data_IF_612126164641
#
_entry.id   IF_612126164641
#
_cell.length_a   1.000
_cell.length_b   1.000
_cell.length_c   1.000
_cell.angle_alpha   90.00
_cell.angle_beta   90.00
_cell.angle_gamma   90.00
#
_symmetry.space_group_name_H-M   'P 1'
#
loop_
_entity.id
_entity.type
_entity.pdbx_description
1 polymer ?
#
# COMPACT_ATOMS: atom_id res chain seq x y z
N UNK A 1 43.54 -5.69 -43.00
CA UNK A 1 42.89 -4.33 -42.42
C UNK A 1 41.76 -4.98 -41.53
N UNK A 2 42.01 -5.54 -40.16
CA UNK A 2 40.91 -6.10 -39.13
C UNK A 2 39.76 -4.76 -38.88
N UNK A 3 38.49 -4.75 -39.13
CA UNK A 3 37.91 -4.14 -38.28
C UNK A 3 37.12 -4.41 -36.61
N UNK A 4 37.66 -4.45 -35.61
CA UNK A 4 36.92 -4.89 -34.66
C UNK A 4 35.62 -3.79 -34.36
N UNK A 5 34.50 -4.47 -34.67
CA UNK A 5 33.43 -3.96 -33.81
C UNK A 5 33.38 -3.95 -32.96
N UNK A 6 33.31 -2.86 -32.13
CA UNK A 6 32.86 -2.70 -30.83
C UNK A 6 31.60 -2.73 -30.39
N UNK A 7 31.03 -3.82 -29.79
CA UNK A 7 29.31 -3.68 -29.48
C UNK A 7 29.34 -2.82 -27.84
N UNK A 8 29.07 -1.54 -28.13
CA UNK A 8 28.42 -0.78 -26.84
C UNK A 8 27.13 -1.62 -26.54
N UNK A 9 27.46 -2.46 -25.23
CA UNK A 9 26.12 -2.78 -24.36
C UNK A 9 25.81 -1.90 -23.56
N UNK A 10 24.79 -0.81 -24.03
CA UNK A 10 24.18 -0.41 -22.99
C UNK A 10 23.03 -1.30 -21.86
N UNK A 11 24.30 -0.61 -20.78
CA UNK A 11 23.07 -1.38 -19.54
C UNK A 11 22.52 0.03 -18.97
N UNK A 12 21.28 -0.44 -19.55
CA UNK A 12 20.13 0.39 -18.85
C UNK A 12 20.27 -0.29 -17.28
N UNK A 13 20.83 0.47 -16.36
CA UNK A 13 20.14 -0.32 -14.49
C UNK A 13 19.03 0.74 -14.40
N UNK A 14 17.79 -0.04 -14.77
CA UNK A 14 15.97 0.16 -13.93
C UNK A 14 16.85 -0.07 -12.54
N UNK A 15 16.64 1.27 -12.40
CA UNK A 15 16.22 1.09 -10.94
C UNK A 15 14.87 0.29 -10.38
N UNK A 16 14.95 -0.77 -10.46
CA UNK A 16 13.91 -1.49 -9.87
C UNK A 16 13.51 -0.34 -8.46
N UNK A 17 12.27 0.00 -8.03
CA UNK A 17 12.36 0.74 -6.81
C UNK A 17 12.07 -0.35 -5.46
N UNK A 18 12.50 0.03 -4.58
CA UNK A 18 12.48 -0.92 -3.59
C UNK A 18 11.53 -1.78 -3.29
N UNK A 19 10.05 -0.71 -2.97
CA UNK A 19 9.05 -1.04 -2.96
C UNK A 19 7.91 -0.66 -3.45
N UNK A 20 6.51 -0.82 -3.82
CA UNK A 20 5.11 -0.12 -4.11
C UNK A 20 5.19 1.36 -3.16
N UNK A 21 5.24 2.73 -3.98
CA UNK A 21 5.27 4.23 -3.62
C UNK A 21 4.27 4.11 -2.91
N UNK A 22 2.79 3.86 -3.23
CA UNK A 22 1.93 3.95 -1.84
C UNK A 22 1.82 3.62 -0.47
N UNK A 23 3.03 2.52 -0.61
CA UNK A 23 3.82 1.79 1.18
C UNK A 23 4.60 2.69 1.54
N UNK A 24 5.03 3.88 1.10
CA UNK A 24 6.02 4.24 1.63
C UNK A 24 5.96 5.80 2.24
N UNK A 25 6.64 5.94 3.34
CA UNK A 25 6.42 7.46 4.11
C UNK A 25 7.51 8.11 3.90
N UNK A 26 7.29 9.43 4.40
CA UNK A 26 8.33 10.79 4.11
C UNK A 26 9.31 10.65 5.40
N UNK A 27 10.28 10.77 4.91
CA UNK A 27 11.34 9.96 6.24
C UNK A 27 12.65 11.07 6.08
N UNK A 28 12.28 12.16 4.53
CA UNK A 28 13.44 13.33 4.50
C UNK A 28 14.31 13.56 6.01
N UNK A 29 13.20 14.35 7.20
CA UNK A 29 13.51 15.06 8.27
C UNK A 29 14.02 13.73 8.92
N UNK A 30 14.10 13.05 9.06
CA UNK A 30 14.55 11.82 9.80
C UNK A 30 16.31 11.93 10.37
N UNK A 31 16.71 10.98 11.20
CA UNK A 31 18.04 11.13 12.39
C UNK A 31 18.77 10.61 10.95
N UNK A 32 19.90 11.28 10.18
CA UNK A 32 21.11 10.54 9.45
C UNK A 32 21.87 10.26 10.01
N UNK A 33 22.66 8.87 9.58
CA UNK A 33 23.83 8.10 10.53
C UNK A 33 24.63 7.87 9.63
N UNK A 34 26.27 8.39 9.72
CA UNK A 34 27.24 7.71 8.54
C UNK A 34 27.21 6.33 7.48
N UNK A 35 26.61 5.74 8.33
CA UNK A 35 26.23 4.46 7.56
C UNK A 35 25.13 4.39 6.95
N UNK A 36 24.49 5.72 6.34
CA UNK A 36 23.15 5.83 5.33
C UNK A 36 22.18 5.12 6.05
N UNK A 37 22.11 4.85 7.12
CA UNK A 37 21.02 4.59 7.78
C UNK A 37 19.94 6.10 8.34
N UNK A 38 18.63 6.08 8.30
CA UNK A 38 18.07 6.81 8.70
C UNK A 38 17.00 6.39 9.27
N UNK A 39 16.95 7.23 10.80
CA UNK A 39 15.52 7.13 11.63
C UNK A 39 14.67 7.80 11.56
N UNK A 40 13.50 7.40 11.65
CA UNK A 40 12.30 8.41 11.78
C UNK A 40 11.29 7.49 12.25
N UNK A 41 10.37 8.68 12.84
CA UNK A 41 9.56 7.49 13.71
C UNK A 41 9.77 6.21 14.97
N UNK A 42 10.81 6.57 14.85
CA UNK A 42 11.40 5.11 16.33
C UNK A 42 11.97 4.35 14.62
N UNK A 43 11.63 3.86 13.77
CA UNK A 43 12.18 2.86 12.72
C UNK A 43 13.34 3.52 12.38
N UNK A 44 14.28 2.28 12.08
CA UNK A 44 15.39 2.01 11.29
C UNK A 44 15.21 1.67 9.72
N UNK A 45 15.68 2.90 8.97
CA UNK A 45 15.36 2.79 7.60
C UNK A 45 17.44 2.67 7.00
N UNK A 46 17.44 1.12 6.87
CA UNK A 46 19.08 0.94 6.08
C UNK A 46 18.58 1.13 4.57
N UNK A 47 19.92 1.35 3.92
CA UNK A 47 19.82 2.11 2.63
C UNK A 47 19.28 1.54 1.64
N UNK A 48 18.86 -0.02 2.01
CA UNK A 48 18.24 -0.98 0.97
C UNK A 48 16.56 -0.68 1.36
N UNK A 49 15.86 -0.11 1.96
CA UNK A 49 14.84 0.70 2.51
C UNK A 49 14.72 1.40 1.96
N UNK A 50 15.26 2.33 1.05
CA UNK A 50 15.41 3.60 1.05
C UNK A 50 14.73 4.44 -0.47
N UNK A 51 13.86 5.30 -0.76
CA UNK A 51 14.46 5.92 -2.26
C UNK A 51 14.21 7.24 -2.52
N UNK A 52 14.45 7.64 -3.57
CA UNK A 52 14.11 9.00 -3.81
C UNK A 52 13.16 9.08 -4.75
N UNK A 53 12.61 10.26 -4.67
CA UNK A 53 11.15 10.35 -4.90
C UNK A 53 10.96 11.67 -5.32
N UNK A 54 11.29 12.69 -6.36
CA UNK A 54 10.62 13.89 -6.27
C UNK A 54 11.16 14.34 -5.30
N UNK A 55 12.90 14.38 -5.44
CA UNK A 55 13.43 15.16 -4.18
C UNK A 55 13.63 14.79 -2.69
N UNK A 56 12.20 14.23 -2.45
CA UNK A 56 12.39 13.11 -1.24
C UNK A 56 12.60 12.08 -0.78
N UNK A 57 13.27 11.65 0.22
CA UNK A 57 13.77 10.07 0.98
C UNK A 57 12.50 10.03 1.62
N UNK A 58 12.47 8.64 1.03
CA UNK A 58 11.02 7.61 1.21
C UNK A 58 11.40 6.13 1.61
N UNK A 59 10.85 6.05 2.49
CA UNK A 59 11.37 4.55 2.94
C UNK A 59 9.94 3.24 3.48
N UNK A 60 10.65 2.35 3.02
CA UNK A 60 9.82 1.17 2.55
C UNK A 60 9.58 0.78 4.03
N UNK A 61 8.71 1.37 4.89
CA UNK A 61 8.14 0.56 6.06
C UNK A 61 7.71 -0.43 6.45
N UNK A 62 6.72 -1.05 5.31
CA UNK A 62 6.15 -2.16 5.16
C UNK A 62 7.20 -3.41 4.45
N UNK A 63 8.55 -3.25 4.58
CA UNK A 63 9.10 -4.24 3.87
C UNK A 63 9.72 -4.36 5.65
N UNK A 64 9.45 -3.20 6.41
CA UNK A 64 10.46 -3.39 7.70
C UNK A 64 9.41 -4.17 9.52
N UNK A 65 7.63 -3.70 9.00
CA UNK A 65 6.94 -4.13 9.74
C UNK A 65 5.46 -4.37 9.07
N UNK A 66 4.84 -4.85 9.21
CA UNK A 66 3.42 -5.28 8.38
C UNK A 66 2.75 -4.14 8.56
N UNK A 67 2.35 -4.01 7.06
CA UNK A 67 1.60 -2.97 6.63
C UNK A 67 -0.36 -3.21 6.48
N UNK A 68 -0.86 -1.81 7.11
CA UNK A 68 -2.17 -2.02 6.42
C UNK A 68 -2.33 -0.18 6.04
N UNK A 69 -3.19 -0.30 4.75
CA UNK A 69 -3.65 1.27 4.54
C UNK A 69 -4.81 1.94 5.22
N UNK A 70 -5.00 2.87 5.95
CA UNK A 70 -6.24 3.58 6.92
C UNK A 70 -6.49 4.74 5.58
N UNK A 71 -7.65 4.60 5.15
CA UNK A 71 -8.09 5.43 4.34
C UNK A 71 -8.16 6.54 4.71
N UNK A 72 -8.24 7.31 6.11
CA UNK A 72 -7.98 8.04 6.83
C UNK A 72 -6.89 8.34 7.83
N UNK A 73 -6.41 9.43 8.05
CA UNK A 73 -5.13 9.62 8.89
C UNK A 73 -5.67 8.95 10.76
N UNK A 74 -4.83 8.55 11.36
CA UNK A 74 -5.00 8.27 12.36
C UNK A 74 -5.73 9.81 13.31
N UNK A 75 -7.10 8.80 14.46
CA UNK A 75 -7.91 9.79 14.85
C UNK A 75 -8.78 10.16 14.21
N UNK A 76 -9.25 9.69 12.38
CA UNK A 76 -9.93 10.07 11.97
C UNK A 76 -10.85 9.37 11.28
N UNK A 77 -11.89 9.57 10.82
CA UNK A 77 -12.28 8.05 10.02
C UNK A 77 -13.13 8.72 8.87
N UNK A 78 -14.10 7.68 7.77
CA UNK A 78 -14.95 8.28 6.83
C UNK A 78 -16.48 8.27 7.01
N UNK A 79 -16.15 9.81 6.77
CA UNK A 79 -17.78 9.79 6.53
C UNK A 79 -18.21 10.47 4.93
N UNK A 80 -19.05 9.92 4.53
CA UNK A 80 -19.25 10.01 3.34
C UNK A 80 -18.08 9.75 2.38
N UNK A 81 -17.61 10.85 1.49
CA UNK A 81 -16.47 10.44 0.67
C UNK A 81 -15.42 11.66 1.59
N UNK A 82 -14.82 11.99 3.24
CA UNK A 82 -14.24 12.61 3.13
C UNK A 82 -13.61 12.20 4.91
N UNK A 83 -12.94 12.78 5.07
CA UNK A 83 -12.11 12.10 6.88
C UNK A 83 -12.86 13.07 7.82
N UNK A 84 -13.36 12.69 8.65
CA UNK A 84 -13.59 13.29 10.14
C UNK A 84 -12.97 12.79 11.43
N UNK A 85 -12.68 13.99 12.14
CA UNK A 85 -12.23 13.92 13.53
C UNK A 85 -12.90 12.71 14.29
N UNK A 86 -12.60 11.86 15.07
CA UNK A 86 -13.24 10.99 15.79
C UNK A 86 -12.81 10.31 17.14
N UNK A 87 -12.81 9.87 18.20
CA UNK A 87 -12.82 9.57 19.63
C UNK A 87 -12.66 7.90 19.33
N UNK A 88 -12.81 7.68 17.91
CA UNK A 88 -12.85 5.86 17.91
C UNK A 88 -11.46 5.25 17.18
N UNK A 89 -11.05 4.90 18.05
CA UNK A 89 -9.49 4.02 17.77
C UNK A 89 -10.01 2.75 16.75
N UNK A 90 -9.03 3.12 15.33
CA UNK A 90 -9.34 1.77 14.43
C UNK A 90 -8.53 0.90 15.05
N UNK A 91 -9.15 -0.61 14.95
CA UNK A 91 -9.01 -1.36 15.44
C UNK A 91 -9.61 -2.59 14.81
N UNK A 92 -8.98 -3.20 13.37
CA UNK A 92 -9.80 -3.87 12.32
C UNK A 92 -9.69 -5.00 12.96
N UNK A 93 -11.14 -6.01 12.86
CA UNK A 93 -10.73 -7.49 12.48
C UNK A 93 -9.39 -8.47 11.72
N UNK A 94 -8.80 -9.00 12.46
CA UNK A 94 -7.61 -9.81 11.82
C UNK A 94 -7.76 -11.47 11.66
N UNK A 95 -7.66 -11.94 10.14
CA UNK A 95 -7.80 -12.99 9.93
C UNK A 95 -6.70 -14.07 9.56
N UNK A 96 -6.41 -15.32 10.15
CA UNK A 96 -5.46 -16.28 9.48
C UNK A 96 -6.35 -17.19 9.04
N UNK A 97 -6.37 -18.52 9.48
CA UNK A 97 -7.05 -19.97 9.34
C UNK A 97 -8.22 -19.98 10.58
N UNK A 98 -8.18 -18.72 11.03
CA UNK A 98 -9.23 -18.25 12.36
C UNK A 98 -8.96 -16.70 12.72
N UNK A 99 -10.14 -16.30 13.38
CA UNK A 99 -10.14 -14.50 13.83
C UNK A 99 -9.43 -14.67 14.75
N UNK A 100 -8.10 -13.51 14.84
CA UNK A 100 -6.86 -13.71 15.20
C UNK A 100 -7.36 -12.11 16.46
N UNK A 101 -6.77 -12.00 17.79
CA UNK A 101 -6.85 -11.32 18.66
C UNK A 101 -5.39 -10.70 18.62
N UNK A 102 -4.99 -9.79 17.84
CA UNK A 102 -3.73 -9.25 17.71
C UNK A 102 -4.24 -7.69 18.88
N UNK A 103 -2.40 -7.49 18.64
CA UNK A 103 -2.73 -5.89 19.46
C UNK A 103 -2.53 -4.92 18.78
N UNK A 104 -3.03 -3.30 19.23
CA UNK A 104 -3.14 -2.43 18.29
C UNK A 104 -1.63 -1.92 17.38
N UNK A 105 -0.64 -2.37 18.06
CA UNK A 105 1.03 -2.20 17.04
C UNK A 105 1.06 -3.31 16.26
N UNK A 106 -0.34 -3.91 16.52
CA UNK A 106 0.44 -5.53 14.99
C UNK A 106 0.64 -4.62 13.24
N UNK A 107 -0.10 -3.78 13.07
CA UNK A 107 0.31 -3.02 11.87
C UNK A 107 0.99 -1.80 12.11
N UNK A 108 1.28 -1.39 11.05
CA UNK A 108 2.19 -0.03 10.50
C UNK A 108 0.71 0.65 9.71
N UNK A 109 0.29 1.84 10.19
CA UNK A 109 -0.54 2.09 9.26
C UNK A 109 -0.27 3.26 8.39
N UNK A 110 -0.40 2.79 6.99
CA UNK A 110 -0.04 3.84 5.68
C UNK A 110 -1.58 4.79 5.87
N UNK A 111 -1.12 6.00 5.88
CA UNK A 111 -2.33 6.93 5.85
C UNK A 111 -2.56 7.44 4.49
N UNK A 112 -3.55 6.89 3.88
CA UNK A 112 -4.17 7.29 2.46
C UNK A 112 -4.96 6.72 1.55
N UNK A 113 -5.91 7.37 0.93
CA UNK A 113 -7.13 6.80 0.19
C UNK A 113 -6.78 7.11 -1.27
N UNK A 114 -5.68 7.51 -1.55
CA UNK A 114 -5.56 7.83 -3.30
C UNK A 114 -5.55 6.55 -3.84
N UNK A 115 -5.69 6.31 -5.29
CA UNK A 115 -5.54 5.44 -6.12
C UNK A 115 -5.73 5.81 -7.57
N UNK A 116 -4.21 5.56 -8.31
CA UNK A 116 -4.17 6.05 -9.64
C UNK A 116 -5.73 6.49 -10.23
N UNK A 117 -5.78 5.04 -10.74
CA UNK A 117 -7.42 4.86 -11.40
C UNK A 117 -8.55 4.93 -10.92
N UNK A 118 -8.67 5.42 -9.73
CA UNK A 118 -10.13 5.81 -8.81
C UNK A 118 -10.28 4.67 -7.93
N UNK A 119 -11.32 4.13 -7.35
CA UNK A 119 -11.40 3.63 -6.38
C UNK A 119 -13.26 2.27 -6.16
N UNK A 120 -13.12 1.43 -5.36
CA UNK A 120 -14.85 1.16 -5.57
C UNK A 120 -14.61 0.57 -4.22
N UNK A 121 -15.60 0.82 -2.96
CA UNK A 121 -15.86 0.42 -1.76
C UNK A 121 -17.09 -0.94 -1.89
N UNK A 122 -16.36 -1.62 -0.76
CA UNK A 122 -16.92 -2.81 -0.67
C UNK A 122 -18.21 -2.80 0.40
N UNK A 123 -19.29 -2.98 0.09
CA UNK A 123 -20.42 -3.08 1.09
C UNK A 123 -21.19 -4.47 1.91
N UNK A 124 -20.44 -3.78 3.21
CA UNK A 124 -20.39 -4.84 3.94
C UNK A 124 -21.71 -5.40 4.12
N UNK A 125 -23.01 -5.27 3.68
CA UNK A 125 -23.73 -5.96 3.78
C UNK A 125 -24.63 -6.71 2.74
N UNK A 126 -23.50 -6.70 1.44
CA UNK A 126 -23.72 -7.42 0.62
C UNK A 126 -23.21 -8.64 0.28
N UNK A 127 -23.42 -9.65 -0.38
CA UNK A 127 -22.52 -10.94 0.25
C UNK A 127 -21.46 -11.28 -1.00
N UNK A 128 -21.80 -10.76 -1.84
CA UNK A 128 -20.91 -10.52 -2.95
C UNK A 128 -19.52 -9.56 -2.66
N UNK A 129 -19.79 -8.60 -1.13
CA UNK A 129 -18.73 -7.60 -0.87
C UNK A 129 -17.84 -7.93 0.33
N UNK A 130 -17.98 -9.45 0.60
CA UNK A 130 -17.23 -10.12 1.89
C UNK A 130 -16.03 -10.05 2.01
N UNK A 131 -15.26 -9.51 3.04
CA UNK A 131 -14.05 -9.44 3.05
C UNK A 131 -13.26 -9.80 4.36
N UNK A 132 -11.98 -10.18 3.79
CA UNK A 132 -11.28 -10.40 5.36
C UNK A 132 -9.74 -9.77 5.51
N UNK A 133 -9.71 -8.94 6.34
CA UNK A 133 -8.11 -8.26 6.28
C UNK A 133 -7.02 -9.94 7.19
N UNK A 134 -6.31 -9.86 6.19
CA UNK A 134 -5.27 -11.05 6.66
C UNK A 134 -4.36 -11.00 7.72
N UNK A 135 -3.75 -11.49 8.39
CA UNK A 135 -2.72 -10.94 9.63
C UNK A 135 -1.29 -10.67 8.59
N UNK A 136 -0.98 -10.76 7.45
CA UNK A 136 -0.03 -9.58 7.01
C UNK A 136 -0.22 -9.05 6.17
N UNK A 137 -1.65 -8.33 6.26
CA UNK A 137 -2.23 -6.98 5.87
C UNK A 137 -2.91 -6.82 4.94
N UNK A 138 -2.66 -8.19 3.99
CA UNK A 138 -3.57 -8.76 2.67
C UNK A 138 -5.22 -8.60 2.49
N UNK A 139 -5.68 -8.26 1.81
CA UNK A 139 -7.32 -8.11 1.94
C UNK A 139 -7.59 -9.32 0.78
N UNK A 140 -8.36 -10.21 1.50
CA UNK A 140 -8.84 -11.43 0.61
C UNK A 140 -10.56 -11.05 0.18
N UNK A 141 -10.78 -11.22 -1.02
CA UNK A 141 -12.31 -11.09 -1.11
C UNK A 141 -12.67 -12.33 -2.09
N UNK A 142 -13.73 -13.24 -0.81
CA UNK A 142 -13.65 -14.77 -1.45
C UNK A 142 -14.74 -14.91 -2.74
N UNK A 143 -15.54 -13.74 -3.05
CA UNK A 143 -16.46 -13.73 -4.42
C UNK A 143 -15.57 -13.50 -5.82
N UNK A 144 -14.60 -12.96 -5.41
CA UNK A 144 -13.44 -12.63 -6.18
C UNK A 144 -12.54 -13.74 -6.55
N UNK A 145 -12.45 -14.16 -5.39
CA UNK A 145 -11.29 -15.26 -5.44
C UNK A 145 -9.84 -14.76 -5.27
N UNK A 146 -9.45 -13.71 -4.81
CA UNK A 146 -8.83 -12.80 -5.28
C UNK A 146 -7.96 -12.36 -3.38
N UNK A 147 -6.48 -12.19 -3.46
CA UNK A 147 -5.96 -11.40 -2.64
C UNK A 147 -5.60 -9.91 -3.50
N UNK A 148 -5.65 -8.82 -2.54
CA UNK A 148 -5.38 -7.56 -2.59
C UNK A 148 -4.13 -7.19 -1.77
N UNK A 149 -3.10 -6.64 -2.20
CA UNK A 149 -2.08 -6.50 -1.43
C UNK A 149 -2.31 -5.18 -0.64
N UNK A 150 -1.69 -4.65 0.52
CA UNK A 150 -1.54 -3.26 1.08
C UNK A 150 -1.79 -2.42 0.34
N UNK A 151 -0.89 -2.24 -1.36
CA UNK A 151 -1.06 -0.68 -1.75
C UNK A 151 -2.42 -0.84 -2.29
N UNK A 152 -3.14 -2.11 -2.61
CA UNK A 152 -4.27 -2.06 -3.95
C UNK A 152 -5.83 -1.51 -3.06
N UNK A 153 -5.53 -1.48 -1.72
CA UNK A 153 -6.56 -1.24 -0.85
C UNK A 153 -5.97 -0.32 0.15
N UNK A 154 -7.51 0.31 0.72
CA UNK A 154 -7.39 1.03 1.85
C UNK A 154 -8.39 1.00 3.12
N UNK A 155 -8.39 0.66 4.27
CA UNK A 155 -9.85 0.50 5.05
C UNK A 155 -9.97 1.49 6.38
N UNK A 156 -11.14 1.39 6.81
CA UNK A 156 -11.46 2.36 7.23
C UNK A 156 -12.74 2.13 7.87
N UNK A 157 -13.09 2.73 9.50
CA UNK A 157 -14.35 2.46 9.83
C UNK A 157 -15.20 3.69 8.84
N UNK A 158 -16.50 3.59 8.62
CA UNK A 158 -17.33 4.43 7.74
C UNK A 158 -18.60 4.71 8.81
N UNK A 159 -19.03 5.69 8.39
CA UNK A 159 -20.37 6.35 8.59
C UNK A 159 -21.27 6.64 7.55
N UNK A 160 -22.35 6.37 7.01
CA UNK A 160 -23.24 7.02 6.34
C UNK A 160 -24.61 7.90 7.18
N UNK A 161 -24.31 9.13 6.98
CA UNK A 161 -25.59 9.93 8.12
C UNK A 161 -25.75 9.74 9.12
N UNK A 162 -26.30 9.48 10.00
CA UNK A 162 -26.72 8.80 11.46
C UNK A 162 -26.31 7.70 11.80
N UNK A 163 -25.96 6.52 11.05
CA UNK A 163 -25.71 5.77 10.76
C UNK A 163 -24.77 4.86 11.67
N UNK A 164 -24.87 3.46 12.53
CA UNK A 164 -23.46 2.74 13.48
C UNK A 164 -22.65 2.96 12.44
N UNK A 165 -21.06 3.32 13.07
CA UNK A 165 -19.71 2.97 12.29
C UNK A 165 -19.87 1.07 11.67
N UNK A 166 -19.35 1.15 10.49
CA UNK A 166 -19.00 0.12 10.33
C UNK A 166 -17.94 0.03 9.79
N UNK A 167 -17.08 -1.49 9.68
CA UNK A 167 -15.79 -1.45 8.67
C UNK A 167 -16.23 -1.60 7.31
N UNK A 168 -15.46 -0.74 6.46
CA UNK A 168 -15.69 -1.65 5.16
C UNK A 168 -13.84 -0.90 4.26
N UNK A 169 -13.78 -1.37 2.99
CA UNK A 169 -12.60 -1.13 2.39
C UNK A 169 -12.87 -0.78 1.07
N UNK A 170 -12.01 0.30 0.59
CA UNK A 170 -11.72 1.35 -0.63
C UNK A 170 -10.94 0.32 -2.04
N UNK A 171 -11.34 -0.62 -2.34
CA UNK A 171 -10.40 -0.86 -3.54
C UNK A 171 -9.70 -0.45 -4.43
N UNK A 172 -8.51 -0.39 -5.35
CA UNK A 172 -8.32 0.18 -6.19
C UNK A 172 -8.68 -0.30 -7.58
N UNK A 173 -8.81 0.78 -8.31
CA UNK A 173 -9.26 -0.43 -9.79
C UNK A 173 -7.68 -0.49 -10.19
N UNK A 174 -7.57 -1.84 -11.17
CA UNK A 174 -6.64 -1.72 -11.91
C UNK A 174 -6.31 -1.25 -12.77
N UNK A 175 -5.77 -1.47 -14.14
CA UNK A 175 -5.57 -1.13 -15.49
C UNK A 175 -5.63 -2.42 -15.99
N UNK A 176 -7.09 -2.28 -17.14
CA UNK A 176 -7.35 -3.62 -17.86
C UNK A 176 -5.84 -4.09 -18.53
N UNK A 177 -4.84 -5.21 -18.44
CA UNK A 177 -4.46 -5.64 -18.83
C UNK A 177 -4.55 -6.42 -20.32
N UNK A 178 -4.90 -5.73 -21.28
CA UNK A 178 -5.62 -6.35 -22.26
C UNK A 178 -4.24 -7.00 -22.91
N UNK A 179 -5.21 -8.34 -23.03
CA UNK A 179 -4.02 -9.61 -23.05
C UNK A 179 -3.70 -9.47 -24.95
N UNK A 180 -4.39 -8.83 -25.55
CA UNK A 180 -4.20 -8.55 -26.98
C UNK A 180 -2.64 -7.37 -27.38
N UNK A 181 -2.20 -6.36 -25.75
CA UNK A 181 -1.45 -5.46 -26.82
C UNK A 181 0.22 -6.55 -26.29
N UNK A 182 -0.12 -8.10 -26.50
CA UNK A 182 1.38 -8.21 -26.40
C UNK A 182 1.95 -8.63 -28.08
N UNK A 183 1.83 -7.62 -28.74
CA UNK A 183 2.00 -7.44 -30.17
C UNK A 183 3.30 -6.57 -30.07
N UNK A 184 4.45 -8.38 -30.76
CA UNK A 184 5.76 -7.46 -30.77
C UNK A 184 6.53 -6.50 -30.79
N UNK A 185 7.25 -6.51 -29.95
CA UNK A 185 8.84 -5.86 -29.39
C UNK A 185 10.03 -6.43 -30.58
N UNK A 186 9.51 -6.41 -31.89
CA UNK A 186 10.84 -7.07 -32.88
C UNK A 186 11.05 -5.74 -33.76
N UNK A 187 12.33 -4.98 -33.02
CA UNK A 187 12.96 -4.42 -33.98
C UNK A 187 12.94 -3.08 -35.06
N UNK A 188 13.40 -2.29 -34.60
CA UNK A 188 14.42 -1.52 -35.86
C UNK A 188 15.63 -1.04 -34.73
#
# INVERSE_FOLDING_TARGET
MNRVLLLLISIFASSVSPCPLPLTVDISNGEHFDNGTIVSGGISYGPNFQMLVDGKVRGCVCDIRRCVRKCCPVGRLMFGTRCQESDISFAPLVYGDHLLNVTNDHFYYIESNECPMGLYKLEPNEPEDEFFIQEDGRLYVPSQKAFFNPEDYCTDFFIDGEGPHYLSVLVCFKEDVDPDTTTYAYGN
#
